data_IF_790372617774
#
_entry.id   IF_790372617774
#
_cell.length_a   1.000
_cell.length_b   1.000
_cell.length_c   1.000
_cell.angle_alpha   90.00
_cell.angle_beta   90.00
_cell.angle_gamma   90.00
#
_symmetry.space_group_name_H-M   'P 1'
#
loop_
_entity.id
_entity.type
_entity.pdbx_description
1 polymer ?
#
# COMPACT_ATOMS: atom_id res chain seq x y z
N UNK A 1 120.28 -21.02 135.63
CA UNK A 1 119.10 -22.03 134.96
C UNK A 1 117.93 -21.38 135.29
N UNK A 2 117.70 -20.70 136.25
CA UNK A 2 116.69 -20.80 136.42
C UNK A 2 116.27 -18.82 136.36
N UNK A 3 117.12 -17.92 136.16
CA UNK A 3 116.54 -16.43 135.59
C UNK A 3 116.63 -16.35 134.13
N UNK A 4 116.92 -17.27 133.24
CA UNK A 4 117.05 -17.09 131.55
C UNK A 4 115.68 -17.64 131.25
N UNK A 5 114.93 -18.83 131.73
CA UNK A 5 113.71 -19.25 131.64
C UNK A 5 112.81 -18.07 131.49
N UNK A 6 113.04 -17.20 132.71
CA UNK A 6 111.72 -16.49 132.99
C UNK A 6 111.75 -15.17 132.17
N UNK A 7 112.51 -14.82 131.83
CA UNK A 7 113.01 -13.83 131.21
C UNK A 7 112.17 -14.14 129.51
N UNK A 8 112.80 -15.09 129.10
CA UNK A 8 112.55 -15.93 128.13
C UNK A 8 110.50 -15.91 128.18
N UNK A 9 110.07 -16.61 129.03
CA UNK A 9 108.96 -17.12 129.26
C UNK A 9 108.23 -15.18 129.29
N UNK A 10 108.30 -14.29 129.85
CA UNK A 10 107.96 -13.05 129.66
C UNK A 10 108.03 -12.62 128.27
N UNK A 11 109.06 -12.77 127.63
CA UNK A 11 108.82 -12.16 126.19
C UNK A 11 107.81 -12.79 125.31
N UNK A 12 107.85 -13.94 125.71
CA UNK A 12 107.30 -15.31 124.99
C UNK A 12 105.55 -14.86 125.03
N UNK A 13 104.89 -14.10 126.21
CA UNK A 13 103.84 -13.69 126.81
C UNK A 13 103.30 -12.41 126.17
N UNK A 14 104.71 -11.39 126.00
CA UNK A 14 104.57 -10.19 125.37
C UNK A 14 104.08 -10.26 124.02
N UNK A 15 104.85 -11.26 123.07
CA UNK A 15 104.79 -11.50 122.03
C UNK A 15 103.73 -11.99 121.50
N UNK A 16 103.44 -12.83 122.28
CA UNK A 16 101.89 -13.58 122.52
C UNK A 16 100.59 -12.91 122.22
N UNK A 17 100.34 -11.93 123.28
CA UNK A 17 99.74 -10.71 123.49
C UNK A 17 100.03 -9.84 122.53
N UNK A 18 100.34 -9.33 121.97
CA UNK A 18 101.16 -8.06 120.44
C UNK A 18 100.06 -8.64 119.50
N UNK A 19 100.94 -10.38 119.23
CA UNK A 19 99.97 -11.16 118.11
C UNK A 19 98.64 -11.07 118.43
N UNK A 20 98.22 -11.62 119.39
CA UNK A 20 96.75 -11.40 119.76
C UNK A 20 96.23 -10.26 119.76
N UNK A 21 96.85 -8.97 119.97
CA UNK A 21 95.95 -7.66 119.90
C UNK A 21 95.83 -7.20 118.01
N UNK A 22 96.66 -7.62 117.81
CA UNK A 22 97.12 -7.31 116.06
C UNK A 22 95.91 -8.40 115.08
N UNK A 23 95.89 -9.68 115.78
CA UNK A 23 95.22 -10.18 115.68
C UNK A 23 93.57 -9.98 115.62
N UNK A 24 93.21 -8.83 116.90
CA UNK A 24 92.06 -8.96 117.48
C UNK A 24 91.60 -7.34 116.60
N UNK A 25 92.88 -6.48 116.28
CA UNK A 25 92.42 -5.41 115.29
C UNK A 25 92.13 -4.90 113.98
N UNK A 26 93.13 -6.79 113.49
CA UNK A 26 92.79 -7.21 112.01
C UNK A 26 91.41 -7.69 111.82
N UNK A 27 90.83 -8.10 112.87
CA UNK A 27 89.39 -8.83 112.84
C UNK A 27 88.41 -7.81 112.83
N UNK A 28 88.73 -6.83 113.87
CA UNK A 28 87.75 -5.15 113.90
C UNK A 28 87.94 -4.04 112.41
N UNK A 29 89.06 -4.39 111.93
CA UNK A 29 89.10 -3.68 110.67
C UNK A 29 88.73 -4.43 109.72
N UNK A 30 89.27 -5.56 109.55
CA UNK A 30 87.83 -6.91 108.37
C UNK A 30 86.40 -6.97 108.64
N UNK A 31 86.30 -6.72 109.90
CA UNK A 31 84.23 -6.03 110.41
C UNK A 31 83.52 -4.74 109.63
N UNK A 32 84.70 -4.06 110.04
CA UNK A 32 84.28 -2.48 109.83
C UNK A 32 84.34 -2.56 107.67
N UNK A 33 85.57 -3.38 107.72
CA UNK A 33 85.26 -3.06 106.02
C UNK A 33 83.74 -4.25 105.50
N UNK A 34 83.64 -4.90 106.29
CA UNK A 34 82.78 -6.03 105.59
C UNK A 34 81.29 -5.31 105.76
N UNK A 35 81.00 -4.48 107.07
CA UNK A 35 79.79 -3.78 107.57
C UNK A 35 79.75 -2.60 106.53
N UNK A 36 80.84 -1.88 106.16
CA UNK A 36 80.72 -0.81 104.70
C UNK A 36 80.35 -1.64 103.76
N UNK A 37 81.02 -2.99 102.83
CA UNK A 37 80.92 -3.19 101.99
C UNK A 37 79.23 -3.73 101.92
N UNK A 38 78.73 -4.32 103.25
CA UNK A 38 77.24 -5.01 103.40
C UNK A 38 76.29 -3.69 103.25
N UNK A 39 76.54 -2.60 104.24
CA UNK A 39 75.41 -1.46 103.91
C UNK A 39 75.94 -0.88 102.18
N UNK A 40 76.60 -0.89 101.48
CA UNK A 40 76.68 -0.61 100.65
C UNK A 40 76.14 -1.27 98.95
N UNK A 41 76.15 -2.70 99.45
CA UNK A 41 75.11 -3.80 98.32
C UNK A 41 73.28 -3.52 99.16
N UNK A 42 73.31 -3.06 100.15
CA UNK A 42 71.60 -3.03 101.19
C UNK A 42 71.40 -1.79 99.97
N UNK A 43 71.68 -0.89 100.26
CA UNK A 43 72.01 0.92 99.49
C UNK A 43 71.69 -0.03 97.75
N UNK A 44 72.16 -0.56 97.49
CA UNK A 44 72.16 -0.90 95.21
C UNK A 44 71.08 -1.78 95.34
N UNK A 45 70.67 -2.89 96.65
CA UNK A 45 69.48 -3.76 96.55
C UNK A 45 68.33 -3.01 96.69
N UNK A 46 68.13 -1.80 97.12
CA UNK A 46 66.87 -0.99 98.16
C UNK A 46 66.57 -0.31 96.70
N UNK A 47 67.97 0.48 95.80
CA UNK A 47 67.74 0.61 94.81
C UNK A 47 67.22 0.60 93.77
N UNK A 48 67.90 -0.92 93.00
CA UNK A 48 67.42 -2.27 92.39
C UNK A 48 66.00 -2.25 92.77
N UNK A 49 65.44 -2.26 94.06
CA UNK A 49 63.87 -2.90 94.23
C UNK A 49 63.38 -1.67 93.84
N UNK A 50 63.32 -0.60 94.07
CA UNK A 50 62.59 0.41 93.49
C UNK A 50 62.40 0.96 92.03
N UNK A 51 63.88 0.48 91.32
CA UNK A 51 63.65 0.61 90.14
C UNK A 51 62.85 -0.79 89.32
N UNK A 52 63.12 -1.80 89.60
CA UNK A 52 62.28 -2.82 89.76
C UNK A 52 60.38 -2.80 89.74
N UNK A 53 60.10 -1.99 91.20
CA UNK A 53 58.90 -1.60 91.40
C UNK A 53 58.29 -0.61 90.14
N UNK A 54 59.21 0.66 89.97
CA UNK A 54 58.91 0.93 88.92
C UNK A 54 58.35 0.82 87.72
N UNK A 55 59.73 -0.02 87.47
CA UNK A 55 59.18 -0.90 85.77
C UNK A 55 57.94 -1.78 85.72
N UNK A 56 57.63 -2.25 86.89
CA UNK A 56 56.39 -2.96 87.35
C UNK A 56 55.30 -2.49 87.10
N UNK A 57 55.15 -1.14 87.23
CA UNK A 57 54.04 0.00 87.39
C UNK A 57 53.88 0.09 85.75
N UNK A 58 55.06 0.66 85.24
CA UNK A 58 54.60 1.24 83.83
C UNK A 58 54.84 -0.23 82.90
N UNK A 59 55.03 -1.38 83.41
CA UNK A 59 54.66 -2.53 82.03
C UNK A 59 53.29 -2.92 82.55
N UNK A 60 52.46 -2.40 83.49
CA UNK A 60 51.09 -2.39 83.85
C UNK A 60 49.93 -1.45 83.35
N UNK A 61 50.47 -0.16 83.03
CA UNK A 61 50.34 0.87 82.64
C UNK A 61 50.32 0.17 81.02
N UNK A 62 51.20 0.04 79.86
CA UNK A 62 51.69 -0.37 79.19
C UNK A 62 50.64 -1.66 78.30
N UNK A 63 50.68 -2.71 79.86
CA UNK A 63 49.40 -3.77 79.16
C UNK A 63 47.62 -3.53 79.50
N UNK A 64 47.63 -2.56 80.00
CA UNK A 64 46.59 -1.89 79.80
C UNK A 64 46.38 -0.99 79.08
N UNK A 65 47.44 0.05 78.36
CA UNK A 65 46.55 0.66 77.14
C UNK A 65 46.39 -0.48 75.83
N UNK A 66 47.51 -1.07 75.80
CA UNK A 66 47.67 -2.45 75.00
C UNK A 66 45.96 -3.29 74.72
N UNK A 67 45.23 -3.42 76.05
CA UNK A 67 44.05 -4.01 75.90
C UNK A 67 43.08 -2.99 75.58
N UNK A 68 43.14 -1.84 76.10
CA UNK A 68 41.90 -0.39 75.40
C UNK A 68 42.36 -0.61 73.95
N UNK A 69 43.61 -0.75 73.17
CA UNK A 69 43.82 -0.66 71.85
C UNK A 69 43.09 -1.70 71.38
N UNK A 70 43.62 -2.92 72.10
CA UNK A 70 43.01 -4.19 71.12
C UNK A 70 41.17 -4.02 71.27
N UNK A 71 40.85 -3.52 72.84
CA UNK A 71 39.15 -3.55 72.64
C UNK A 71 38.29 -2.64 71.66
N UNK A 72 39.37 -1.51 71.24
CA UNK A 72 39.22 -0.52 70.33
C UNK A 72 39.20 -0.94 68.81
N UNK A 73 40.30 -1.86 68.59
CA UNK A 73 40.51 -2.46 67.41
C UNK A 73 39.60 -3.33 67.01
N UNK A 74 38.57 -4.33 67.94
CA UNK A 74 37.99 -5.08 67.44
C UNK A 74 36.66 -4.42 67.47
N UNK A 75 36.09 -3.71 68.31
CA UNK A 75 35.09 -2.83 67.86
C UNK A 75 34.82 -2.10 66.39
N UNK A 76 36.33 -1.27 65.84
CA UNK A 76 36.06 -1.14 64.71
C UNK A 76 36.27 -2.24 63.71
N UNK A 77 36.67 -3.51 64.19
CA UNK A 77 36.71 -4.52 63.31
C UNK A 77 34.92 -4.97 63.31
N UNK A 78 34.40 -5.24 64.17
CA UNK A 78 32.88 -5.44 64.19
C UNK A 78 32.38 -4.43 63.23
N UNK A 79 32.57 -3.42 63.15
CA UNK A 79 31.71 -2.21 62.74
C UNK A 79 32.18 -2.35 61.19
N UNK A 80 33.63 -2.94 60.58
CA UNK A 80 33.27 -3.03 59.04
C UNK A 80 32.87 -4.11 58.90
N UNK A 81 32.79 -5.18 59.99
CA UNK A 81 32.77 -6.59 59.36
C UNK A 81 30.89 -6.50 58.67
N UNK A 82 30.06 -5.43 60.31
CA UNK A 82 28.83 -5.53 59.67
C UNK A 82 28.59 -4.68 58.36
N UNK A 83 29.27 -3.28 57.83
CA UNK A 83 29.36 -3.20 56.52
C UNK A 83 29.63 -3.55 55.70
N UNK A 84 30.18 -4.49 55.66
CA UNK A 84 31.05 -5.25 54.91
C UNK A 84 29.88 -6.65 54.18
N UNK A 85 29.19 -6.92 55.69
CA UNK A 85 27.79 -8.21 55.14
C UNK A 85 26.65 -7.41 54.46
N UNK A 86 26.44 -5.76 55.04
CA UNK A 86 25.31 -5.07 54.32
C UNK A 86 25.64 -4.93 52.72
N UNK A 87 26.89 -3.97 52.76
CA UNK A 87 27.26 -4.22 51.32
C UNK A 87 27.26 -5.57 50.38
N UNK A 88 27.27 -6.59 50.97
CA UNK A 88 27.15 -7.64 50.35
C UNK A 88 25.81 -7.69 49.62
N UNK A 89 25.04 -7.70 51.18
CA UNK A 89 23.08 -7.70 50.91
C UNK A 89 22.98 -7.07 49.41
N UNK A 90 23.09 -5.53 49.52
CA UNK A 90 23.09 -4.62 48.59
C UNK A 90 23.33 -4.86 47.62
N UNK A 91 24.98 -5.40 47.19
CA UNK A 91 25.07 -5.85 45.58
C UNK A 91 24.24 -7.47 45.10
N UNK A 92 23.99 -8.50 45.67
CA UNK A 92 23.06 -9.03 45.60
C UNK A 92 21.66 -9.21 45.22
N UNK A 93 21.46 -7.68 45.39
CA UNK A 93 19.87 -7.61 45.36
C UNK A 93 20.59 -6.60 44.06
N UNK A 94 21.29 -5.76 44.17
CA UNK A 94 21.36 -5.11 42.90
C UNK A 94 21.70 -5.89 41.11
N UNK A 95 22.37 -6.83 41.95
CA UNK A 95 22.37 -8.25 40.38
C UNK A 95 21.63 -8.93 40.26
N UNK A 96 20.59 -9.05 41.29
CA UNK A 96 19.11 -9.77 40.52
C UNK A 96 18.12 -8.58 39.98
N UNK A 97 18.41 -6.96 40.06
CA UNK A 97 18.08 -6.37 39.38
C UNK A 97 18.71 -6.08 37.97
N UNK A 98 19.82 -6.03 37.99
CA UNK A 98 20.43 -6.33 36.39
C UNK A 98 19.86 -7.30 35.57
N UNK A 99 19.88 -8.45 36.36
CA UNK A 99 19.18 -9.54 35.89
C UNK A 99 17.53 -9.37 35.25
N UNK A 100 16.91 -8.97 36.06
CA UNK A 100 15.38 -8.81 35.74
C UNK A 100 15.71 -8.02 34.15
N UNK A 101 16.26 -6.64 34.44
CA UNK A 101 16.13 -5.64 33.87
C UNK A 101 16.83 -6.05 32.43
N UNK A 102 18.16 -7.08 32.41
CA UNK A 102 18.38 -7.65 31.02
C UNK A 102 17.43 -8.70 30.57
N UNK A 103 16.71 -9.44 31.03
CA UNK A 103 15.31 -9.98 30.55
C UNK A 103 14.85 -8.97 30.26
N UNK A 104 14.06 -8.00 30.52
CA UNK A 104 13.11 -6.61 30.20
C UNK A 104 13.65 -6.13 28.33
N UNK A 105 15.02 -6.10 28.44
CA UNK A 105 15.79 -5.43 27.27
C UNK A 105 15.44 -6.50 26.45
N UNK A 106 16.20 -7.75 26.69
CA UNK A 106 15.66 -8.75 25.36
C UNK A 106 14.50 -8.73 24.95
N UNK A 107 13.29 -8.71 25.90
CA UNK A 107 12.15 -8.88 24.95
C UNK A 107 11.91 -7.57 24.41
N UNK A 108 12.02 -6.42 24.80
CA UNK A 108 11.59 -5.29 24.08
C UNK A 108 12.53 -5.50 23.11
N UNK A 109 13.73 -5.87 22.54
CA UNK A 109 14.70 -5.92 21.85
C UNK A 109 13.69 -7.19 20.50
N UNK A 110 13.19 -8.06 21.12
CA UNK A 110 12.82 -9.10 20.17
C UNK A 110 10.98 -8.39 19.47
N UNK A 111 10.76 -7.35 20.20
CA UNK A 111 9.46 -6.70 19.95
C UNK A 111 9.59 -5.74 19.36
N UNK A 112 11.00 -5.17 19.02
CA UNK A 112 11.24 -4.43 18.16
C UNK A 112 11.66 -5.03 16.91
N UNK A 113 12.39 -5.52 16.88
CA UNK A 113 12.55 -6.84 16.01
C UNK A 113 11.31 -7.25 14.90
N UNK A 114 10.55 -7.75 15.52
CA UNK A 114 8.99 -7.95 15.11
C UNK A 114 8.50 -6.77 14.51
N UNK A 115 8.04 -6.18 15.29
CA UNK A 115 7.75 -4.41 14.64
C UNK A 115 8.69 -4.06 13.41
N UNK A 116 9.70 -4.37 13.49
CA UNK A 116 10.83 -3.45 12.25
C UNK A 116 10.20 -4.97 10.89
N UNK A 117 10.05 -6.11 11.04
CA UNK A 117 10.07 -7.17 10.11
C UNK A 117 8.20 -6.58 9.54
N UNK A 118 7.13 -6.51 10.66
CA UNK A 118 5.95 -6.12 9.89
C UNK A 118 5.94 -4.70 9.27
N UNK A 119 6.46 -3.60 9.79
CA UNK A 119 7.11 -2.50 9.02
C UNK A 119 7.62 -2.38 7.72
N UNK A 120 8.64 -3.77 7.49
CA UNK A 120 8.96 -3.69 5.95
C UNK A 120 8.08 -4.39 5.33
N UNK A 121 7.07 -5.75 5.39
CA UNK A 121 6.27 -5.92 5.00
C UNK A 121 5.46 -5.23 4.30
N UNK A 122 4.89 -4.15 5.33
CA UNK A 122 3.64 -2.98 4.92
C UNK A 122 4.27 -2.38 4.11
N UNK A 123 5.54 -1.72 4.18
CA UNK A 123 5.96 -1.05 3.13
C UNK A 123 6.07 -1.61 1.48
N UNK A 124 6.56 -2.96 2.03
CA UNK A 124 6.14 -3.78 -0.25
C UNK A 124 4.98 -3.47 -0.45
N UNK A 125 4.32 -4.18 0.53
CA UNK A 125 2.30 -3.94 0.09
C UNK A 125 2.03 -2.61 -0.34
N UNK A 126 2.60 -1.34 0.47
CA UNK A 126 2.31 -0.22 -0.26
C UNK A 126 2.83 0.41 -1.67
N UNK A 127 4.13 -0.08 -1.62
CA UNK A 127 4.82 -0.61 -2.88
C UNK A 127 3.96 -0.98 -4.26
N UNK A 128 3.85 -1.89 -3.66
CA UNK A 128 2.63 -3.06 -5.34
C UNK A 128 1.26 -1.96 -4.99
N UNK A 129 0.65 -1.52 -4.19
CA UNK A 129 -0.50 -1.11 -4.20
C UNK A 129 -0.28 0.11 -4.97
N UNK A 130 0.62 1.16 -4.63
CA UNK A 130 1.16 2.38 -5.94
C UNK A 130 1.40 2.13 -6.80
N UNK A 131 2.13 1.26 -7.46
CA UNK A 131 2.26 0.03 -8.72
C UNK A 131 0.82 0.25 -9.47
N UNK A 132 0.44 -0.71 -8.36
CA UNK A 132 -1.63 -0.43 -9.19
C UNK A 132 -2.36 0.42 -9.26
N UNK A 133 -2.04 1.03 -8.99
CA UNK A 133 -2.72 2.35 -8.59
C UNK A 133 -2.62 3.29 -10.20
N UNK A 134 -0.89 3.24 -10.13
CA UNK A 134 -0.15 4.10 -11.39
C UNK A 134 -1.04 2.97 -12.86
N UNK A 135 -0.88 1.73 -12.60
CA UNK A 135 -1.46 1.23 -13.74
C UNK A 135 -3.07 1.20 -14.15
N UNK A 136 -3.50 1.43 -13.13
CA UNK A 136 -5.07 1.79 -13.27
C UNK A 136 -5.29 3.19 -13.44
N UNK A 137 -4.90 3.99 -13.08
CA UNK A 137 -4.72 5.82 -13.80
C UNK A 137 -4.40 5.47 -15.20
N UNK A 138 -3.56 4.55 -15.40
CA UNK A 138 -3.26 5.03 -16.79
C UNK A 138 -3.94 3.90 -17.49
N UNK A 139 -4.88 3.05 -17.58
CA UNK A 139 -5.85 2.12 -17.91
C UNK A 139 -6.82 2.96 -18.25
N UNK A 140 -7.21 3.90 -17.21
CA UNK A 140 -8.15 5.08 -17.43
C UNK A 140 -8.24 6.08 -18.17
N UNK A 141 -6.66 6.89 -18.30
CA UNK A 141 -6.73 7.64 -19.41
C UNK A 141 -6.60 6.92 -20.72
N UNK A 142 -6.41 5.85 -21.23
CA UNK A 142 -6.48 5.20 -22.52
C UNK A 142 -7.84 4.96 -22.78
N UNK A 143 -8.59 4.79 -21.23
CA UNK A 143 -10.21 4.29 -21.42
C UNK A 143 -11.01 5.63 -21.79
N UNK A 144 -10.71 6.70 -21.12
CA UNK A 144 -11.17 8.05 -21.81
C UNK A 144 -11.11 8.14 -22.62
N UNK A 145 -9.55 8.48 -23.49
CA UNK A 145 -9.40 9.12 -24.43
C UNK A 145 -10.03 8.14 -26.00
N UNK A 146 -10.00 6.74 -25.30
CA UNK A 146 -11.06 5.57 -26.79
C UNK A 146 -12.41 5.90 -26.79
N UNK A 147 -13.12 6.42 -25.55
CA UNK A 147 -14.62 6.58 -25.19
C UNK A 147 -14.55 8.12 -26.22
N UNK A 148 -14.19 9.30 -26.04
CA UNK A 148 -13.86 10.04 -26.39
C UNK A 148 -13.72 10.31 -28.08
N UNK A 149 -12.70 9.52 -28.60
CA UNK A 149 -13.00 8.77 -30.17
C UNK A 149 -14.34 7.92 -30.75
N UNK A 150 -14.49 7.28 -29.64
CA UNK A 150 -15.62 6.30 -30.13
C UNK A 150 -16.74 7.73 -30.14
N UNK A 151 -17.02 8.49 -29.51
CA UNK A 151 -18.28 9.13 -29.44
C UNK A 151 -17.85 10.32 -30.64
N UNK A 152 -16.87 10.86 -30.61
CA UNK A 152 -16.73 11.66 -32.19
C UNK A 152 -16.60 10.81 -33.82
N UNK A 153 -16.56 9.76 -33.49
CA UNK A 153 -17.09 8.65 -34.48
C UNK A 153 -18.69 8.80 -34.53
N UNK A 154 -19.23 8.70 -33.07
CA UNK A 154 -20.46 8.25 -33.74
C UNK A 154 -21.43 9.54 -34.04
N UNK A 155 -20.85 11.00 -33.66
CA UNK A 155 -21.37 12.02 -34.23
C UNK A 155 -20.81 12.07 -35.83
N UNK A 156 -19.86 11.76 -36.17
CA UNK A 156 -19.46 11.71 -37.70
C UNK A 156 -20.72 10.72 -38.40
N UNK A 157 -20.78 9.57 -38.22
CA UNK A 157 -21.82 8.64 -38.44
C UNK A 157 -23.23 9.06 -38.25
N UNK A 158 -23.52 9.79 -37.24
CA UNK A 158 -25.06 10.66 -37.08
C UNK A 158 -25.14 11.36 -38.07
N UNK A 159 -24.03 12.48 -38.79
CA UNK A 159 -23.95 13.38 -39.61
C UNK A 159 -24.25 12.62 -40.72
N UNK A 160 -23.12 11.60 -41.22
CA UNK A 160 -23.43 11.05 -42.55
C UNK A 160 -24.66 10.46 -42.76
N UNK A 161 -25.38 9.74 -41.77
CA UNK A 161 -26.75 8.94 -41.79
C UNK A 161 -27.29 9.97 -42.43
N UNK A 162 -27.77 11.15 -41.46
CA UNK A 162 -28.52 12.54 -41.82
C UNK A 162 -28.39 12.91 -43.03
N UNK A 163 -27.28 12.84 -43.71
CA UNK A 163 -27.10 13.59 -44.96
C UNK A 163 -27.50 12.83 -46.26
N UNK A 164 -27.54 11.10 -45.80
CA UNK A 164 -27.77 10.32 -46.79
C UNK A 164 -29.52 9.98 -46.44
N UNK A 165 -29.84 10.62 -45.26
CA UNK A 165 -31.20 10.20 -45.09
C UNK A 165 -31.89 11.71 -45.74
N UNK A 166 -31.71 12.52 -45.74
CA UNK A 166 -32.44 14.25 -46.77
C UNK A 166 -31.99 13.21 -48.24
N UNK A 167 -30.77 12.95 -48.93
CA UNK A 167 -30.64 12.71 -50.42
C UNK A 167 -31.55 11.48 -50.74
N UNK A 168 -31.78 10.76 -49.87
CA UNK A 168 -32.70 9.57 -50.04
C UNK A 168 -33.92 10.04 -50.12
N UNK A 169 -34.67 10.88 -49.35
CA UNK A 169 -36.18 11.50 -49.30
C UNK A 169 -36.02 12.59 -50.71
N UNK A 170 -35.23 13.30 -50.93
CA UNK A 170 -35.03 14.01 -52.27
C UNK A 170 -35.09 13.04 -53.39
N UNK A 171 -34.25 11.64 -53.32
CA UNK A 171 -34.47 11.31 -54.70
C UNK A 171 -35.94 10.15 -54.64
N UNK A 172 -36.76 9.82 -53.38
CA UNK A 172 -38.11 9.04 -53.06
C UNK A 172 -39.24 10.30 -53.99
N UNK A 173 -38.70 11.42 -53.53
CA UNK A 173 -39.56 12.97 -54.01
C UNK A 173 -39.38 12.81 -55.45
N UNK A 174 -38.06 13.18 -56.08
CA UNK A 174 -37.94 13.11 -57.67
C UNK A 174 -38.96 11.75 -58.46
N UNK A 175 -38.80 10.61 -57.79
CA UNK A 175 -38.89 9.11 -58.31
C UNK A 175 -40.48 9.23 -58.50
N UNK A 176 -41.36 10.21 -57.39
CA UNK A 176 -42.60 10.11 -57.40
C UNK A 176 -42.98 11.46 -58.16
N UNK A 177 -42.55 11.89 -58.01
CA UNK A 177 -43.06 13.52 -59.26
C UNK A 177 -42.77 12.85 -60.88
N UNK A 178 -41.63 12.23 -60.87
CA UNK A 178 -41.69 10.76 -62.22
C UNK A 178 -42.47 10.25 -62.38
N UNK A 179 -43.01 9.26 -61.51
CA UNK A 179 -43.86 8.13 -61.90
C UNK A 179 -45.28 8.85 -61.98
N UNK A 180 -45.58 10.41 -61.17
CA UNK A 180 -46.95 10.72 -61.37
C UNK A 180 -46.94 11.62 -62.82
N UNK A 181 -45.73 12.30 -63.24
CA UNK A 181 -45.58 12.60 -64.70
C UNK A 181 -45.74 11.54 -65.56
N UNK A 182 -45.06 10.21 -65.64
CA UNK A 182 -45.52 9.36 -66.42
C UNK A 182 -46.65 9.08 -66.34
N UNK A 183 -47.64 8.87 -65.61
CA UNK A 183 -49.33 8.54 -65.14
C UNK A 183 -50.21 9.53 -65.73
N UNK A 184 -49.04 10.88 -65.45
CA UNK A 184 -49.99 12.28 -66.16
C UNK A 184 -50.03 11.92 -67.83
N UNK A 185 -48.68 11.74 -67.82
CA UNK A 185 -48.37 11.45 -69.65
C UNK A 185 -49.10 10.46 -70.35
N UNK A 186 -49.89 9.41 -69.46
CA UNK A 186 -50.51 8.53 -70.20
C UNK A 186 -52.62 8.66 -70.19
N UNK A 187 -52.56 8.98 -71.15
CA UNK A 187 -54.03 9.08 -70.88
C UNK A 187 -54.74 7.89 -71.00
N UNK A 188 -56.00 7.73 -70.21
CA UNK A 188 -56.81 6.47 -69.96
C UNK A 188 -57.42 6.06 -71.29
N UNK A 189 -57.16 5.41 -71.98
CA UNK A 189 -57.65 4.70 -73.30
C UNK A 189 -58.88 4.22 -72.82
N UNK A 190 -59.02 3.61 -71.44
CA UNK A 190 -60.36 3.18 -71.50
C UNK A 190 -61.94 4.11 -71.87
N UNK A 191 -61.46 4.99 -71.86
CA UNK A 191 -62.36 6.30 -72.04
C UNK A 191 -63.04 6.23 -73.81
N UNK A 192 -62.23 5.59 -74.60
CA UNK A 192 -62.29 5.58 -75.76
C UNK A 192 -63.09 4.08 -75.69
N UNK A 193 -64.48 4.25 -76.67
CA UNK A 193 -65.28 3.26 -76.82
C UNK A 193 -64.84 2.34 -77.79
N UNK A 194 -64.20 0.60 -77.77
CA UNK A 194 -63.63 -0.39 -78.93
C UNK A 194 -62.36 -0.61 -77.87
N UNK A 195 -61.80 0.37 -77.19
CA UNK A 195 -60.50 -0.11 -76.49
C UNK A 195 -60.59 -0.71 -75.05
N UNK A 196 -60.68 -2.40 -74.92
CA UNK A 196 -60.39 -3.19 -73.86
C UNK A 196 -58.93 -3.05 -73.07
N UNK A 197 -58.85 -3.43 -71.69
CA UNK A 197 -57.48 -3.53 -71.06
C UNK A 197 -56.43 -4.17 -72.04
N UNK A 198 -57.04 -5.17 -72.71
CA UNK A 198 -55.93 -6.04 -73.51
C UNK A 198 -55.38 -5.19 -75.07
N UNK A 199 -56.55 -4.53 -75.61
CA UNK A 199 -56.12 -3.20 -76.65
C UNK A 199 -55.00 -2.14 -76.40
N UNK A 200 -55.36 -1.96 -75.09
CA UNK A 200 -54.71 -0.75 -74.52
C UNK A 200 -53.74 -1.06 -74.08
N UNK A 201 -52.92 -2.04 -73.61
CA UNK A 201 -51.87 -2.65 -73.59
C UNK A 201 -51.03 -3.11 -74.71
N UNK A 202 -51.21 -3.39 -75.61
CA UNK A 202 -50.78 -3.69 -77.17
C UNK A 202 -50.42 -2.44 -77.88
N UNK A 203 -51.41 -1.55 -77.88
CA UNK A 203 -51.17 -0.15 -78.57
C UNK A 203 -50.15 0.98 -77.38
N UNK A 204 -50.01 0.50 -76.39
CA UNK A 204 -49.17 1.27 -75.29
C UNK A 204 -47.71 0.25 -75.59
N UNK A 205 -47.19 -0.97 -76.01
CA UNK A 205 -46.27 -1.55 -76.56
C UNK A 205 -45.97 -1.01 -77.46
N UNK A 206 -46.99 -0.47 -78.32
CA UNK A 206 -46.58 -0.26 -79.54
C UNK A 206 -46.03 1.32 -79.71
N UNK A 207 -45.90 2.14 -78.19
CA UNK A 207 -45.88 3.17 -78.19
C UNK A 207 -46.46 4.00 -78.41
N UNK A 208 -47.89 3.74 -78.24
CA UNK A 208 -49.17 4.79 -78.57
C UNK A 208 -49.67 4.86 -77.25
N UNK A 209 -49.14 6.06 -76.32
CA UNK A 209 -49.35 6.18 -75.18
C UNK A 209 -50.46 7.18 -74.73
N UNK A 210 -50.70 7.63 -75.20
CA UNK A 210 -51.77 9.03 -74.75
C UNK A 210 -52.84 9.51 -76.04
N UNK A 211 -53.30 9.64 -76.13
CA UNK A 211 -54.53 10.67 -76.70
C UNK A 211 -54.20 11.45 -78.42
N UNK A 212 -53.53 12.05 -78.01
CA UNK A 212 -52.88 12.65 -79.27
C UNK A 212 -52.03 11.84 -79.96
N UNK A 213 -51.42 10.66 -79.28
CA UNK A 213 -50.47 9.68 -80.57
C UNK A 213 -51.67 8.63 -81.49
N UNK A 214 -52.84 8.57 -79.97
CA UNK A 214 -53.87 7.40 -80.68
C UNK A 214 -54.39 8.56 -81.72
N UNK A 215 -54.77 9.85 -81.92
CA UNK A 215 -55.53 10.91 -82.51
C UNK A 215 -55.02 10.76 -84.02
N UNK A 216 -53.64 11.03 -84.07
CA UNK A 216 -52.73 11.04 -84.80
C UNK A 216 -51.78 9.46 -85.96
N UNK A 217 -52.44 8.58 -85.13
CA UNK A 217 -52.35 6.83 -85.54
C UNK A 217 -53.30 6.84 -86.78
N UNK A 218 -52.17 6.41 -87.74
CA UNK A 218 -52.70 5.60 -88.85
C UNK A 218 -53.68 4.53 -88.93
N UNK A 219 -55.02 4.22 -88.57
CA UNK A 219 -55.93 3.30 -89.00
C UNK A 219 -54.74 1.73 -89.44
N UNK A 220 -54.15 2.22 -90.47
CA UNK A 220 -53.64 0.83 -91.03
C UNK A 220 -52.54 0.15 -89.92
N UNK A 221 -51.93 1.56 -89.36
CA UNK A 221 -51.16 1.20 -88.88
C UNK A 221 -51.24 0.51 -87.15
N UNK A 222 -52.61 0.83 -87.06
CA UNK A 222 -53.09 0.20 -85.67
C UNK A 222 -53.75 -1.05 -85.81
N UNK A 223 -54.25 -1.60 -87.14
CA UNK A 223 -54.56 -2.77 -87.22
C UNK A 223 -53.14 -3.73 -87.61
N UNK A 224 -52.22 -3.00 -88.32
CA UNK A 224 -50.62 -4.10 -88.04
C UNK A 224 -50.39 -4.16 -87.11
N UNK A 225 -50.12 -3.14 -85.79
CA UNK A 225 -50.17 -3.50 -84.18
C UNK A 225 -51.11 -4.34 -83.87
N UNK A 226 -52.09 -4.45 -83.97
CA UNK A 226 -53.40 -5.61 -83.49
C UNK A 226 -53.17 -6.54 -83.60
N UNK A 227 -52.92 -6.92 -85.29
CA UNK A 227 -52.62 -8.23 -85.83
C UNK A 227 -51.52 -8.61 -86.02
N UNK A 228 -50.05 -7.88 -85.33
CA UNK A 228 -49.01 -8.65 -85.12
C UNK A 228 -48.64 -9.31 -83.89
N UNK A 229 -49.80 -8.79 -82.90
CA UNK A 229 -49.89 -9.24 -81.67
C UNK A 229 -50.68 -10.47 -80.99
N UNK A 230 -52.04 -10.06 -81.55
CA UNK A 230 -53.13 -11.43 -81.64
C UNK A 230 -54.11 -10.92 -82.98
N UNK A 231 -54.28 -11.63 -84.21
CA UNK A 231 -54.59 -11.39 -84.72
C UNK A 231 -56.33 -11.50 -84.26
N UNK A 232 -56.61 -12.18 -83.33
CA UNK A 232 -57.97 -12.09 -82.92
C UNK A 232 -58.74 -11.21 -81.76
N UNK A 233 -57.65 -9.97 -81.86
CA UNK A 233 -57.85 -8.91 -81.25
C UNK A 233 -58.92 -7.94 -82.15
N UNK A 234 -58.66 -7.72 -83.68
CA UNK A 234 -59.36 -7.55 -84.87
C UNK A 234 -60.73 -8.40 -85.22
N UNK A 235 -60.86 -9.08 -84.47
CA UNK A 235 -62.19 -9.95 -84.45
C UNK A 235 -63.19 -8.97 -83.34
N UNK A 236 -62.44 -8.88 -82.21
CA UNK A 236 -63.47 -8.16 -80.86
C UNK A 236 -63.19 -6.59 -81.15
N UNK A 237 -62.69 -6.30 -82.13
CA UNK A 237 -62.47 -4.66 -81.64
C UNK A 237 -62.30 -3.85 -83.24
N UNK A 238 -63.05 -3.10 -83.64
CA UNK A 238 -62.27 -2.66 -84.78
C UNK A 238 -62.19 -0.27 -84.58
N UNK A 239 -60.53 -0.63 -84.78
CA UNK A 239 -59.70 0.78 -84.79
C UNK A 239 -60.45 1.83 -85.73
N UNK A 240 -61.50 1.59 -86.61
CA UNK A 240 -61.53 3.01 -87.31
C UNK A 240 -62.13 3.94 -86.68
N UNK A 241 -62.37 3.83 -85.50
CA UNK A 241 -63.25 5.32 -84.75
C UNK A 241 -62.27 5.71 -83.74
N UNK A 242 -61.38 5.05 -83.35
CA UNK A 242 -59.94 5.30 -82.05
C UNK A 242 -59.40 6.43 -82.13
N UNK A 243 -58.90 6.72 -83.34
CA UNK A 243 -58.38 7.80 -84.17
C UNK A 243 -58.76 9.00 -83.70
N UNK A 244 -60.31 9.56 -83.46
CA UNK A 244 -61.18 10.64 -83.76
C UNK A 244 -61.51 10.34 -82.13
N UNK A 245 -62.37 9.95 -81.95
CA UNK A 245 -62.66 9.53 -80.18
C UNK A 245 -61.19 10.14 -79.76
N UNK A 246 -60.24 9.47 -79.64
CA UNK A 246 -58.91 9.87 -78.99
C UNK A 246 -58.43 11.38 -79.41
N UNK A 247 -59.03 11.87 -80.60
CA UNK A 247 -58.73 13.48 -81.06
C UNK A 247 -59.69 14.62 -80.32
N UNK A 248 -61.04 13.76 -80.32
CA UNK A 248 -62.18 14.53 -79.08
C UNK A 248 -61.13 14.53 -77.71
N UNK A 249 -60.81 13.10 -76.78
CA UNK A 249 -60.59 13.42 -75.60
C UNK A 249 -59.53 13.53 -75.59
N UNK A 250 -58.29 13.91 -76.54
CA UNK A 250 -56.91 15.11 -76.55
C UNK A 250 -57.26 16.41 -76.35
N UNK A 251 -58.68 16.83 -77.09
CA UNK A 251 -58.84 17.90 -77.00
C UNK A 251 -59.54 18.50 -75.54
N UNK A 252 -60.14 17.87 -74.66
CA UNK A 252 -60.88 17.81 -73.44
C UNK A 252 -62.54 18.22 -74.17
N UNK A 253 -63.06 17.83 -75.22
CA UNK A 253 -64.28 18.03 -75.66
C UNK A 253 -64.84 16.85 -75.25
N UNK A 254 -65.19 16.34 -73.77
CA UNK A 254 -66.12 15.00 -73.75
C UNK A 254 -67.56 14.75 -73.85
N UNK A 255 -68.06 16.33 -74.06
CA UNK A 255 -69.77 16.04 -74.71
C UNK A 255 -70.23 15.35 -75.82
N UNK A 256 -68.67 16.19 -77.00
CA UNK A 256 -68.89 15.54 -78.50
C UNK A 256 -68.53 13.66 -78.55
N UNK A 257 -67.08 13.90 -77.96
CA UNK A 257 -66.54 12.17 -77.35
C UNK A 257 -67.94 11.59 -77.57
N UNK A 258 -68.48 11.83 -75.51
CA UNK A 258 -70.01 11.06 -75.50
C UNK A 258 -71.39 10.94 -76.57
N UNK A 259 -71.44 11.91 -77.02
CA UNK A 259 -72.06 11.97 -78.66
C UNK A 259 -71.88 10.62 -79.73
N UNK A 260 -70.62 11.48 -80.14
CA UNK A 260 -69.80 10.53 -81.17
C UNK A 260 -70.09 9.02 -80.34
N UNK A 261 -69.74 8.53 -78.97
CA UNK A 261 -70.02 7.27 -78.58
C UNK A 261 -71.20 6.65 -78.76
N UNK A 262 -72.44 7.41 -78.52
CA UNK A 262 -73.68 6.90 -78.69
C UNK A 262 -74.33 6.52 -79.93
N UNK A 263 -73.51 7.36 -80.76
CA UNK A 263 -74.03 7.54 -82.04
C UNK A 263 -73.49 6.05 -83.01
N UNK A 264 -72.14 5.37 -82.12
CA UNK A 264 -71.72 4.22 -82.64
C UNK A 264 -72.57 3.24 -82.00
N UNK A 265 -72.75 3.23 -80.62
CA UNK A 265 -73.66 1.96 -80.06
C UNK A 265 -74.76 2.19 -81.39
N UNK A 266 -75.34 3.20 -81.31
CA UNK A 266 -76.97 3.23 -82.29
C UNK A 266 -76.56 2.21 -83.45
N UNK A 267 -75.56 2.75 -84.29
CA UNK A 267 -74.77 1.90 -85.04
C UNK A 267 -74.78 0.80 -85.16
N UNK A 268 -74.31 0.02 -84.35
CA UNK A 268 -73.85 -0.62 -83.70
C UNK A 268 -75.44 -1.68 -83.39
N UNK A 269 -75.75 -1.59 -82.81
CA UNK A 269 -77.50 -2.16 -82.61
C UNK A 269 -77.92 -2.04 -83.57
N UNK A 270 -78.01 -0.97 -84.43
CA UNK A 270 -78.86 -0.94 -86.12
C UNK A 270 -78.13 -2.35 -86.65
N UNK A 271 -77.04 -2.53 -86.60
CA UNK A 271 -76.07 -3.21 -87.43
C UNK A 271 -76.48 -5.22 -87.19
N UNK A 272 -76.88 -5.07 -85.64
CA UNK A 272 -76.37 -6.35 -85.13
C UNK A 272 -78.35 -6.87 -85.09
N UNK A 273 -79.15 -5.48 -85.68
CA UNK A 273 -80.77 -5.99 -85.65
C UNK A 273 -81.04 -6.18 -87.19
N UNK A 274 -80.39 -6.19 -87.58
CA UNK A 274 -79.79 -6.68 -89.54
C UNK A 274 -79.27 -7.88 -89.92
N UNK A 275 -79.10 -8.99 -88.64
CA UNK A 275 -78.36 -10.26 -88.92
C UNK A 275 -79.34 -11.30 -87.93
#
# INVERSE_FOLDING_TARGET
>A
MANIVEVILTYQIETAILALIGFILGLFISLIYWKGKIRKAKDQIKELENAIEGKEVDFKKIRVRAQELLIDKDKDMAVLRAQINENKEVLKNREKDIAALNTQIGQKEGSINELTLQLGLKNESIEVMKKEIAELKQMHRETMSRAEEAENKVAEINSSVEELMQALNAKESEATSLKARIRYMQDDFSSITGIGPKVSAVLRAAGINNFTRLATANIDKLNQILEKENPSLLRLTDPATWPEQARLASEEDWEALSALQESLKGKRRSQASTH
#
